data_IF_251394792709
#
_entry.id   IF_251394792709
#
_cell.length_a   1.000
_cell.length_b   1.000
_cell.length_c   1.000
_cell.angle_alpha   90.00
_cell.angle_beta   90.00
_cell.angle_gamma   90.00
#
_symmetry.space_group_name_H-M   'P 1'
#
loop_
_entity.id
_entity.type
_entity.pdbx_description
1 polymer ?
#
# COMPACT_ATOMS: atom_id res chain seq x y z
N UNK A 1 26.49 -49.78 37.43
CA UNK A 1 27.80 -48.91 36.93
C UNK A 1 27.63 -47.11 37.07
N UNK A 2 28.71 -46.76 37.67
CA UNK A 2 28.78 -45.81 38.80
C UNK A 2 28.91 -44.89 37.70
N UNK A 3 28.48 -43.36 37.97
CA UNK A 3 29.51 -42.36 37.55
C UNK A 3 29.06 -41.38 36.70
N UNK A 4 29.72 -39.95 36.45
CA UNK A 4 29.80 -38.86 37.61
C UNK A 4 28.82 -38.16 37.55
N UNK A 5 28.64 -37.29 38.90
CA UNK A 5 28.21 -36.01 39.28
C UNK A 5 29.22 -34.92 39.13
N UNK A 6 28.66 -33.63 38.97
CA UNK A 6 29.64 -32.45 39.51
C UNK A 6 28.72 -31.13 38.53
N UNK A 7 28.40 -30.34 39.14
CA UNK A 7 27.81 -29.55 40.80
C UNK A 7 28.72 -28.39 40.81
N UNK A 8 27.57 -27.44 40.80
CA UNK A 8 28.41 -25.85 41.77
C UNK A 8 28.87 -24.70 40.99
N UNK A 9 27.85 -24.02 40.05
CA UNK A 9 28.05 -22.51 41.14
C UNK A 9 28.45 -21.24 40.39
N UNK A 10 27.71 -20.37 39.92
CA UNK A 10 27.50 -18.91 40.80
C UNK A 10 26.72 -18.00 40.22
N UNK A 11 26.22 -17.75 41.49
CA UNK A 11 25.38 -16.26 41.49
C UNK A 11 25.27 -15.27 40.54
N UNK A 12 23.61 -14.55 40.25
CA UNK A 12 23.58 -13.56 40.91
C UNK A 12 22.07 -13.16 40.59
N UNK A 13 21.45 -12.65 41.26
CA UNK A 13 20.06 -12.26 41.59
C UNK A 13 19.56 -11.15 40.82
N UNK A 14 18.54 -10.89 40.06
CA UNK A 14 17.69 -9.45 39.82
C UNK A 14 16.17 -10.03 39.64
N UNK A 15 14.98 -10.24 39.98
CA UNK A 15 14.31 -9.62 40.62
C UNK A 15 13.19 -8.55 39.45
N UNK A 16 11.73 -9.33 39.11
CA UNK A 16 11.20 -8.52 38.47
C UNK A 16 9.94 -9.70 38.07
N UNK A 17 9.03 -10.47 39.02
CA UNK A 17 8.37 -11.19 38.25
C UNK A 17 6.90 -11.27 39.74
N UNK A 18 6.09 -10.46 39.31
CA UNK A 18 4.96 -9.97 40.72
C UNK A 18 3.68 -11.53 40.20
N UNK A 19 3.62 -12.06 41.68
CA UNK A 19 2.81 -13.20 41.38
C UNK A 19 1.47 -12.51 41.84
N UNK A 20 0.48 -13.19 41.29
CA UNK A 20 -1.13 -13.00 41.26
C UNK A 20 -1.79 -13.51 42.63
N UNK A 21 -2.48 -12.61 42.83
CA UNK A 21 -3.31 -13.04 44.37
C UNK A 21 -4.64 -12.55 43.88
N UNK A 22 -5.41 -13.83 44.41
CA UNK A 22 -6.83 -13.31 44.04
C UNK A 22 -7.61 -12.68 45.02
N UNK A 23 -9.03 -12.44 44.95
CA UNK A 23 -9.54 -11.99 46.44
C UNK A 23 -10.86 -12.06 46.24
N UNK A 24 -11.61 -12.83 45.48
CA UNK A 24 -13.46 -12.42 45.64
C UNK A 24 -13.60 -12.51 47.24
N UNK A 25 -14.15 -11.07 46.83
CA UNK A 25 -15.42 -10.48 48.14
C UNK A 25 -16.48 -10.37 47.39
N UNK A 26 -17.97 -10.89 47.82
CA UNK A 26 -18.98 -10.73 46.89
C UNK A 26 -20.01 -9.88 48.49
N UNK A 27 -20.02 -8.40 48.15
CA UNK A 27 -21.30 -7.85 49.02
C UNK A 27 -21.80 -7.29 47.69
N UNK A 28 -23.42 -7.25 47.91
CA UNK A 28 -24.26 -6.71 47.06
C UNK A 28 -24.77 -5.69 48.00
N UNK A 29 -24.46 -4.28 47.43
CA UNK A 29 -25.61 -3.45 47.48
C UNK A 29 -25.37 -2.56 46.76
N UNK A 30 -27.17 -2.00 46.38
CA UNK A 30 -27.32 -0.93 44.83
C UNK A 30 -28.51 -0.11 46.19
N UNK A 31 -28.68 1.18 45.31
CA UNK A 31 -27.89 2.44 45.75
C UNK A 31 -28.72 3.27 46.67
N UNK A 32 -28.64 4.19 47.54
CA UNK A 32 -29.54 5.29 48.10
C UNK A 32 -28.49 6.72 48.08
N UNK A 33 -28.86 7.80 47.47
CA UNK A 33 -28.19 9.36 47.40
C UNK A 33 -27.89 9.71 48.63
N UNK A 34 -26.43 10.89 48.45
CA UNK A 34 -26.54 11.86 49.40
C UNK A 34 -26.00 12.96 48.36
N UNK A 35 -27.12 13.60 47.45
CA UNK A 35 -26.61 15.12 46.97
C UNK A 35 -26.17 15.74 48.43
N UNK A 36 -24.67 16.42 47.90
CA UNK A 36 -23.75 17.31 48.44
C UNK A 36 -23.29 18.71 47.41
N UNK A 37 -24.13 19.58 47.65
CA UNK A 37 -24.77 20.70 46.65
C UNK A 37 -23.88 21.85 47.93
N UNK A 38 -22.95 22.58 46.92
CA UNK A 38 -21.86 23.41 47.19
C UNK A 38 -22.34 24.51 46.29
N UNK A 39 -23.26 25.52 46.58
CA UNK A 39 -22.85 26.45 45.58
C UNK A 39 -23.11 27.76 47.11
N UNK A 40 -22.83 29.17 46.23
CA UNK A 40 -22.91 29.99 47.07
C UNK A 40 -24.13 30.61 47.31
N UNK A 41 -24.28 31.60 48.05
CA UNK A 41 -25.73 32.08 48.39
C UNK A 41 -26.23 33.13 47.89
N UNK A 42 -27.73 32.89 47.18
CA UNK A 42 -28.52 33.77 46.41
C UNK A 42 -29.03 35.52 47.24
N UNK A 43 -28.25 36.23 47.13
CA UNK A 43 -29.03 37.90 47.96
C UNK A 43 -29.77 38.01 47.18
N UNK A 44 -31.12 37.90 47.38
CA UNK A 44 -32.54 38.38 46.85
C UNK A 44 -32.36 39.58 46.30
N UNK A 45 -32.41 40.80 45.45
CA UNK A 45 -32.89 42.33 45.15
C UNK A 45 -32.97 42.30 43.44
N UNK A 46 -33.66 42.34 43.42
CA UNK A 46 -34.35 43.14 42.28
C UNK A 46 -34.20 42.55 40.70
N UNK A 47 -35.26 42.18 40.28
CA UNK A 47 -36.48 41.82 39.04
C UNK A 47 -35.05 43.02 37.62
N UNK A 48 -34.99 41.83 36.74
CA UNK A 48 -35.66 42.33 34.97
C UNK A 48 -35.47 41.61 33.73
N UNK A 49 -36.03 41.31 33.65
CA UNK A 49 -36.18 40.83 31.89
C UNK A 49 -34.68 39.77 31.11
N UNK A 50 -35.31 39.10 30.25
CA UNK A 50 -34.61 38.59 29.53
C UNK A 50 -33.23 37.14 29.75
N UNK A 51 -33.56 35.73 29.24
CA UNK A 51 -33.12 35.18 28.18
C UNK A 51 -33.89 34.52 27.25
N UNK A 52 -34.57 34.08 26.14
CA UNK A 52 -34.93 32.99 25.39
C UNK A 52 -33.97 31.59 25.26
N UNK A 53 -35.00 30.30 25.27
CA UNK A 53 -33.81 29.41 25.48
C UNK A 53 -33.25 29.18 23.93
N UNK A 54 -32.16 29.12 24.12
CA UNK A 54 -31.25 28.52 23.61
C UNK A 54 -30.86 26.79 23.12
N UNK A 55 -32.09 26.38 22.06
CA UNK A 55 -31.35 25.14 21.52
C UNK A 55 -30.66 25.44 20.14
N UNK A 56 -29.50 25.18 20.47
CA UNK A 56 -28.83 25.46 19.87
C UNK A 56 -27.98 23.78 19.43
N UNK A 57 -27.93 22.81 18.62
CA UNK A 57 -27.44 21.92 18.36
C UNK A 57 -25.73 22.14 17.55
N UNK A 58 -24.92 22.27 18.00
CA UNK A 58 -23.56 22.21 17.61
C UNK A 58 -22.55 22.23 18.68
N UNK A 59 -22.43 20.58 18.36
CA UNK A 59 -20.93 19.90 18.18
C UNK A 59 -20.40 20.23 17.09
N UNK A 60 -19.91 21.81 17.38
CA UNK A 60 -18.59 22.52 16.72
C UNK A 60 -17.35 21.75 17.39
N UNK A 61 -17.24 20.42 17.13
CA UNK A 61 -15.89 19.94 16.83
C UNK A 61 -14.42 21.15 16.80
N UNK A 62 -13.95 21.73 17.99
CA UNK A 62 -13.23 22.57 17.53
C UNK A 62 -11.93 21.72 16.91
N UNK A 63 -12.12 22.37 15.99
CA UNK A 63 -11.42 22.10 14.04
C UNK A 63 -9.87 23.25 14.78
N UNK A 64 -8.95 23.05 15.84
CA UNK A 64 -7.48 23.84 15.91
C UNK A 64 -7.45 23.43 14.61
N UNK A 65 -6.77 24.30 13.99
CA UNK A 65 -6.07 24.84 12.62
C UNK A 65 -4.44 24.55 13.01
N UNK A 66 -4.06 23.43 13.28
CA UNK A 66 -3.00 22.19 13.60
C UNK A 66 -2.26 22.95 12.04
N UNK A 67 -1.32 23.73 11.86
CA UNK A 67 -0.16 23.81 11.03
C UNK A 67 -0.47 22.82 10.02
N UNK A 68 -0.85 23.38 8.36
CA UNK A 68 -1.19 22.20 7.59
C UNK A 68 0.04 21.16 6.84
N UNK A 69 1.70 21.34 7.81
CA UNK A 69 2.68 20.69 7.53
C UNK A 69 1.91 19.43 8.60
N UNK A 70 1.88 19.46 9.60
CA UNK A 70 1.11 18.05 10.71
C UNK A 70 0.25 17.02 9.77
N UNK A 71 -0.40 17.70 9.47
CA UNK A 71 -1.24 16.91 8.38
C UNK A 71 -0.73 16.42 7.52
N UNK A 72 0.40 16.77 6.46
CA UNK A 72 0.87 16.03 5.33
C UNK A 72 1.50 15.23 6.16
N UNK A 73 2.43 14.98 7.22
CA UNK A 73 3.08 13.79 7.93
C UNK A 73 2.58 13.16 8.70
N UNK A 74 1.08 13.57 9.04
CA UNK A 74 0.71 12.40 10.23
C UNK A 74 -0.32 10.95 9.53
N UNK A 75 0.22 10.44 10.26
CA UNK A 75 -0.59 8.92 10.03
C UNK A 75 -1.70 8.96 9.52
N UNK A 76 -2.36 9.75 10.06
CA UNK A 76 -4.20 9.71 10.31
C UNK A 76 -4.39 9.89 8.86
N UNK A 77 -3.89 11.27 7.78
CA UNK A 77 -3.92 11.74 6.95
C UNK A 77 -4.11 10.60 6.13
N UNK A 78 -2.85 9.27 6.00
CA UNK A 78 -3.03 8.37 4.74
C UNK A 78 -3.83 7.53 5.30
N UNK A 79 -4.38 6.57 6.46
CA UNK A 79 -4.99 5.91 6.93
C UNK A 79 -6.39 5.35 6.00
N UNK A 80 -6.94 6.81 5.82
CA UNK A 80 -8.27 6.27 4.50
C UNK A 80 -7.75 5.68 3.10
N UNK A 81 -6.53 5.71 2.59
CA UNK A 81 -5.54 5.28 1.61
C UNK A 81 -5.70 3.76 1.73
N UNK A 82 -5.71 3.19 3.25
CA UNK A 82 -5.23 1.96 3.41
C UNK A 82 -6.26 1.05 3.92
N UNK A 83 -7.44 2.12 4.36
CA UNK A 83 -8.66 0.94 4.51
C UNK A 83 -9.79 0.63 3.35
N UNK A 84 -9.05 -0.26 3.27
CA UNK A 84 -9.87 -1.36 1.54
C UNK A 84 -10.08 -2.60 2.15
N UNK A 85 -11.54 -3.01 1.46
CA UNK A 85 -11.93 -4.30 1.54
C UNK A 85 -11.17 -5.04 0.27
N UNK A 86 -11.02 -6.36 0.69
CA UNK A 86 -10.19 -7.41 0.00
C UNK A 86 -11.14 -7.48 -1.53
N UNK A 87 -12.68 -7.45 -1.45
CA UNK A 87 -13.40 -7.05 -2.82
C UNK A 87 -13.17 -5.92 -3.29
N UNK A 88 -12.88 -5.42 -3.13
CA UNK A 88 -12.62 -3.65 -3.97
C UNK A 88 -11.30 -3.90 -4.92
N UNK A 89 -10.40 -4.25 -3.51
CA UNK A 89 -9.03 -5.03 -4.32
C UNK A 89 -8.90 -5.77 -5.51
N UNK A 90 -9.61 -6.60 -5.02
CA UNK A 90 -9.58 -7.35 -6.39
C UNK A 90 -10.77 -7.77 -7.39
N UNK A 91 -11.72 -6.84 -7.30
CA UNK A 91 -12.63 -5.90 -8.58
C UNK A 91 -11.35 -4.82 -9.40
N UNK A 92 -10.59 -4.22 -8.84
CA UNK A 92 -9.36 -3.64 -9.26
C UNK A 92 -8.03 -4.53 -9.75
N UNK A 93 -7.96 -5.23 -9.51
CA UNK A 93 -6.94 -6.47 -9.77
C UNK A 93 -7.79 -7.15 -11.66
N UNK A 94 -8.72 -7.65 -11.43
CA UNK A 94 -9.68 -7.75 -12.44
C UNK A 94 -10.14 -6.76 -13.78
N UNK A 95 -10.15 -5.89 -13.26
CA UNK A 95 -10.77 -4.72 -14.17
C UNK A 95 -9.16 -4.47 -14.88
N UNK A 96 -7.83 -4.41 -13.77
CA UNK A 96 -6.39 -4.09 -14.41
C UNK A 96 -6.35 -5.46 -15.61
N UNK A 97 -6.47 -6.24 -15.46
CA UNK A 97 -6.55 -7.84 -16.38
C UNK A 97 -7.36 -7.06 -17.50
N UNK A 98 -8.31 -6.87 -17.35
CA UNK A 98 -9.24 -6.53 -18.38
C UNK A 98 -9.59 -5.11 -18.66
N UNK A 99 -8.75 -4.08 -19.80
CA UNK A 99 -8.42 -3.14 -20.02
C UNK A 99 -9.40 -2.42 -20.81
N UNK A 100 -10.50 -2.94 -21.59
CA UNK A 100 -11.50 -2.72 -22.06
C UNK A 100 -12.41 -2.10 -21.37
N UNK A 101 -12.47 -2.76 -20.20
CA UNK A 101 -14.04 -2.65 -19.21
C UNK A 101 -14.48 -1.07 -19.14
N UNK A 102 -13.32 -0.03 -18.83
CA UNK A 102 -13.43 1.56 -19.20
C UNK A 102 -14.11 1.79 -17.59
N UNK A 103 -14.10 1.05 -16.95
CA UNK A 103 -14.93 1.55 -15.16
C UNK A 103 -13.68 1.96 -14.17
N UNK A 104 -12.51 1.44 -14.56
CA UNK A 104 -11.32 1.61 -13.47
C UNK A 104 -11.06 3.03 -12.80
N UNK A 105 -11.19 3.91 -14.39
CA UNK A 105 -11.29 5.33 -13.39
C UNK A 105 -12.14 5.46 -12.71
N UNK A 106 -13.67 5.60 -12.68
CA UNK A 106 -14.49 5.88 -12.16
C UNK A 106 -14.48 5.00 -10.36
N UNK A 107 -13.99 3.99 -10.71
CA UNK A 107 -13.82 3.42 -9.40
C UNK A 107 -12.70 3.74 -8.79
N UNK A 108 -11.41 4.10 -8.98
CA UNK A 108 -10.68 5.35 -8.38
C UNK A 108 -10.55 6.33 -8.11
N UNK A 109 -11.76 6.97 -8.96
CA UNK A 109 -12.48 8.51 -8.53
C UNK A 109 -13.20 8.40 -7.11
N UNK A 110 -14.06 7.10 -6.90
CA UNK A 110 -14.91 7.42 -5.99
C UNK A 110 -13.88 6.82 -4.55
N UNK A 111 -12.89 5.97 -4.44
CA UNK A 111 -12.32 5.50 -3.46
C UNK A 111 -10.63 5.49 -4.26
N UNK A 112 -9.72 6.61 -4.00
CA UNK A 112 -8.40 6.12 -4.22
C UNK A 112 -7.99 5.31 -3.17
N UNK A 113 -6.73 4.25 -3.31
CA UNK A 113 -6.35 3.79 -2.72
C UNK A 113 -4.62 3.62 -3.08
N UNK A 114 -3.64 3.69 -2.17
CA UNK A 114 -2.41 3.69 -1.72
C UNK A 114 -1.62 1.99 -1.33
N UNK A 115 -2.68 0.91 -1.04
CA UNK A 115 -2.85 -0.69 -0.30
C UNK A 115 -2.39 -1.27 -1.60
N UNK A 116 -2.64 -0.66 -3.13
CA UNK A 116 -3.00 -1.77 -4.46
C UNK A 116 -1.16 -1.11 -4.70
N UNK A 117 -0.26 -0.16 -4.47
CA UNK A 117 0.31 0.09 -4.69
C UNK A 117 1.94 -0.04 -3.86
N UNK A 118 1.63 -0.29 -2.51
CA UNK A 118 2.49 -0.79 -2.10
C UNK A 118 2.83 -2.42 -1.93
N UNK A 119 1.14 -3.04 -1.82
CA UNK A 119 1.29 -4.70 -1.96
C UNK A 119 1.72 -5.15 -3.28
N UNK A 120 1.24 -4.91 -4.32
CA UNK A 120 1.63 -5.18 -5.40
C UNK A 120 3.06 -5.05 -6.08
N UNK A 121 3.43 -3.91 -5.62
CA UNK A 121 4.26 -3.88 -6.10
C UNK A 121 5.84 -4.56 -5.14
N UNK A 122 5.58 -4.37 -3.88
CA UNK A 122 6.54 -5.28 -2.96
C UNK A 122 6.51 -6.70 -3.21
N UNK A 123 4.88 -7.29 -3.56
CA UNK A 123 4.84 -8.98 -4.29
C UNK A 123 5.52 -9.32 -5.55
N UNK A 124 5.52 -7.74 -6.15
CA UNK A 124 6.58 -7.97 -7.42
C UNK A 124 8.03 -8.16 -7.26
N UNK A 125 8.46 -7.51 -6.20
CA UNK A 125 10.08 -7.32 -6.24
C UNK A 125 10.22 -8.58 -5.51
N UNK A 126 9.79 -9.15 -4.80
CA UNK A 126 9.79 -10.89 -3.92
C UNK A 126 9.72 -11.87 -4.97
N UNK A 127 8.54 -11.42 -6.18
CA UNK A 127 8.60 -12.57 -7.42
C UNK A 127 9.81 -12.49 -8.58
N UNK A 128 10.04 -11.51 -8.76
CA UNK A 128 11.48 -11.01 -8.99
C UNK A 128 12.62 -11.40 -8.65
N UNK A 129 12.80 -11.33 -7.69
CA UNK A 129 14.05 -12.01 -7.08
C UNK A 129 14.04 -13.61 -6.87
N UNK A 130 12.63 -14.07 -6.58
CA UNK A 130 12.75 -15.35 -6.08
C UNK A 130 12.80 -16.62 -7.11
N UNK A 131 11.68 -15.53 -8.08
CA UNK A 131 11.39 -16.54 -9.19
C UNK A 131 12.46 -16.36 -10.46
N UNK A 132 13.07 -15.52 -9.88
CA UNK A 132 14.55 -14.89 -11.42
C UNK A 132 15.48 -15.76 -11.21
N UNK A 133 15.59 -15.92 -9.97
CA UNK A 133 16.63 -16.97 -9.17
C UNK A 133 16.26 -18.44 -9.59
N UNK A 134 15.08 -18.79 -9.37
CA UNK A 134 14.74 -19.99 -9.59
C UNK A 134 14.80 -20.75 -10.92
N UNK A 135 14.74 -19.25 -12.04
CA UNK A 135 14.76 -19.82 -13.44
C UNK A 135 16.32 -19.92 -13.64
N UNK A 136 17.27 -18.66 -13.00
CA UNK A 136 18.45 -19.02 -13.22
C UNK A 136 19.15 -20.57 -12.69
N UNK A 137 18.39 -20.76 -11.54
CA UNK A 137 18.64 -22.20 -11.18
C UNK A 137 18.68 -23.14 -12.23
N UNK A 138 17.12 -23.27 -13.03
CA UNK A 138 16.88 -24.09 -13.75
C UNK A 138 17.63 -23.98 -15.02
N UNK A 139 17.88 -23.13 -15.76
CA UNK A 139 18.54 -23.24 -16.64
C UNK A 139 20.43 -23.39 -17.13
N UNK A 140 21.24 -23.07 -15.14
CA UNK A 140 22.05 -23.90 -14.69
C UNK A 140 22.18 -25.48 -14.59
N UNK A 141 20.74 -26.09 -14.21
CA UNK A 141 20.84 -27.44 -14.19
C UNK A 141 20.47 -27.90 -15.83
N UNK A 142 19.72 -27.25 -16.43
CA UNK A 142 19.92 -27.56 -17.71
C UNK A 142 20.94 -27.97 -19.13
N UNK A 143 21.35 -26.86 -18.46
CA UNK A 143 23.63 -26.58 -19.63
C UNK A 143 24.33 -27.22 -18.90
N UNK A 144 24.33 -27.32 -17.74
CA UNK A 144 25.72 -27.34 -17.09
C UNK A 144 25.67 -28.60 -15.18
N UNK A 145 25.70 -29.77 -15.70
CA UNK A 145 25.52 -30.27 -14.23
C UNK A 145 26.37 -30.39 -12.93
N UNK A 146 27.70 -30.02 -13.27
CA UNK A 146 29.14 -30.29 -12.90
C UNK A 146 29.62 -29.06 -12.27
N UNK A 147 28.67 -27.97 -12.21
CA UNK A 147 29.18 -26.72 -11.44
C UNK A 147 28.40 -26.23 -10.10
N UNK A 148 28.52 -25.96 -9.37
CA UNK A 148 27.58 -25.59 -8.14
C UNK A 148 26.86 -24.48 -8.48
N UNK A 149 25.67 -23.81 -8.21
CA UNK A 149 24.82 -23.31 -8.34
C UNK A 149 24.77 -22.32 -6.96
N UNK A 150 25.02 -21.16 -7.02
CA UNK A 150 24.73 -19.72 -6.16
C UNK A 150 23.59 -18.51 -6.28
N UNK A 151 23.05 -18.24 -4.71
CA UNK A 151 21.65 -17.68 -4.95
C UNK A 151 21.99 -16.11 -5.37
N UNK A 152 21.45 -15.18 -6.06
CA UNK A 152 22.37 -13.80 -6.44
C UNK A 152 21.54 -13.11 -5.39
N UNK A 153 22.15 -12.57 -4.35
CA UNK A 153 21.07 -11.25 -3.42
C UNK A 153 20.87 -10.55 -4.05
N UNK A 154 21.70 -10.25 -5.02
CA UNK A 154 21.41 -8.43 -6.06
C UNK A 154 19.87 -8.45 -6.58
N UNK A 155 19.39 -9.81 -7.00
CA UNK A 155 18.12 -9.26 -7.55
C UNK A 155 16.90 -8.86 -6.61
N UNK A 156 17.22 -8.62 -4.98
CA UNK A 156 16.53 -7.91 -4.47
C UNK A 156 16.52 -6.98 -4.27
N UNK A 157 17.47 -6.51 -4.74
CA UNK A 157 18.52 -4.88 -4.71
C UNK A 157 18.10 -4.36 -5.86
N UNK A 158 18.24 -4.78 -6.97
CA UNK A 158 17.72 -4.44 -8.44
C UNK A 158 16.17 -4.46 -8.69
N UNK A 159 15.89 -5.98 -8.00
CA UNK A 159 13.96 -5.34 -8.31
C UNK A 159 13.64 -4.51 -7.03
N UNK A 160 14.03 -4.28 -5.94
CA UNK A 160 13.21 -3.39 -5.21
C UNK A 160 13.64 -2.00 -6.02
N UNK A 161 14.43 -1.54 -6.00
CA UNK A 161 14.99 -0.20 -6.33
C UNK A 161 14.29 0.31 -8.00
N UNK A 162 13.94 -0.86 -9.24
CA UNK A 162 13.76 -0.36 -10.14
C UNK A 162 11.97 -0.22 -9.84
N UNK A 163 11.60 -1.32 -9.51
CA UNK A 163 9.89 -1.18 -8.83
C UNK A 163 9.32 -0.10 -7.94
N UNK A 164 10.12 0.09 -6.87
CA UNK A 164 9.60 1.06 -6.04
C UNK A 164 9.83 2.76 -6.84
N UNK A 165 10.90 2.60 -7.63
CA UNK A 165 11.33 3.55 -8.38
C UNK A 165 10.30 4.14 -9.31
N UNK A 166 10.12 3.07 -10.23
CA UNK A 166 9.01 2.78 -11.71
C UNK A 166 7.97 3.48 -10.88
N UNK A 167 7.26 2.87 -9.50
CA UNK A 167 6.02 2.88 -8.56
C UNK A 167 5.67 4.16 -7.89
N UNK A 168 6.46 4.72 -8.07
CA UNK A 168 7.05 6.01 -7.61
C UNK A 168 6.91 7.48 -8.53
N UNK A 169 8.39 7.19 -9.30
CA UNK A 169 8.22 8.41 -10.23
C UNK A 169 7.55 8.42 -11.11
N UNK A 170 7.27 7.26 -12.29
CA UNK A 170 6.75 7.82 -13.34
C UNK A 170 5.56 8.36 -13.09
N UNK A 171 4.43 7.71 -12.42
CA UNK A 171 3.25 8.18 -11.84
C UNK A 171 2.93 9.88 -11.38
N UNK A 172 4.08 10.18 -10.82
CA UNK A 172 4.46 11.72 -10.00
C UNK A 172 4.95 12.41 -11.38
N UNK A 173 5.70 12.15 -12.54
CA UNK A 173 6.01 12.26 -13.70
C UNK A 173 4.76 12.69 -14.54
N UNK A 174 4.03 11.85 -14.58
CA UNK A 174 2.61 12.36 -15.22
C UNK A 174 1.70 13.25 -14.46
N UNK A 175 1.96 12.68 -13.02
CA UNK A 175 0.98 13.91 -12.61
C UNK A 175 1.73 15.55 -12.99
N UNK A 176 2.77 15.57 -12.81
CA UNK A 176 3.37 17.18 -13.50
C UNK A 176 2.91 17.38 -15.25
N UNK A 177 3.24 16.45 -15.69
CA UNK A 177 2.56 16.60 -17.30
C UNK A 177 0.94 16.90 -17.63
N UNK A 178 0.22 16.48 -16.40
CA UNK A 178 -0.94 16.77 -16.73
C UNK A 178 -1.39 18.17 -16.14
N UNK A 179 -0.44 18.23 -15.25
CA UNK A 179 -1.07 19.62 -14.71
C UNK A 179 -0.24 20.65 -15.62
N UNK A 180 0.90 20.45 -16.36
CA UNK A 180 1.34 21.18 -17.58
C UNK A 180 0.46 21.46 -18.64
N UNK A 181 -0.17 20.29 -18.81
CA UNK A 181 -1.21 20.54 -20.01
C UNK A 181 -2.34 21.17 -19.91
N UNK A 182 -2.59 22.00 -19.11
CA UNK A 182 -3.97 22.47 -18.04
C UNK A 182 -5.05 21.13 -17.88
N UNK A 183 -4.10 19.83 -17.68
CA UNK A 183 -5.42 19.66 -16.83
C UNK A 183 -5.76 19.23 -16.12
N UNK A 184 -7.72 19.33 -15.80
CA UNK A 184 -7.85 19.18 -14.53
C UNK A 184 -7.03 19.07 -13.07
N UNK A 185 -7.87 19.35 -12.02
CA UNK A 185 -7.22 19.05 -10.94
C UNK A 185 -7.00 17.75 -10.46
N UNK A 186 -5.97 16.75 -10.81
CA UNK A 186 -6.30 15.03 -10.63
C UNK A 186 -5.49 14.88 -9.51
N UNK A 187 -5.71 14.11 -8.73
CA UNK A 187 -4.92 13.58 -7.59
C UNK A 187 -3.76 12.76 -7.70
N UNK A 188 -2.45 13.48 -7.66
CA UNK A 188 -1.38 12.12 -7.15
C UNK A 188 -1.50 10.55 -6.40
N UNK A 189 -2.45 10.34 -6.00
CA UNK A 189 -2.77 9.42 -5.00
C UNK A 189 -3.53 8.23 -6.00
N UNK A 190 -4.22 8.89 -7.06
CA UNK A 190 -5.06 8.15 -8.24
C UNK A 190 -4.03 7.65 -9.27
N UNK A 191 -2.89 8.65 -9.12
CA UNK A 191 -2.00 8.14 -10.65
C UNK A 191 -0.90 7.00 -9.77
N UNK A 192 -0.75 6.91 -8.77
CA UNK A 192 0.06 6.03 -7.78
C UNK A 192 -0.89 4.58 -7.51
N UNK A 193 -2.41 4.87 -7.26
CA UNK A 193 -3.41 3.69 -7.68
C UNK A 193 -2.68 3.09 -8.96
N UNK A 194 -3.48 3.72 -9.78
CA UNK A 194 -3.42 2.93 -11.45
C UNK A 194 -2.33 2.62 -11.63
N UNK A 195 -1.46 3.10 -11.80
CA UNK A 195 0.34 2.48 -11.69
C UNK A 195 0.85 1.18 -11.22
N UNK A 196 0.41 1.37 -9.87
CA UNK A 196 0.10 -0.28 -8.39
C UNK A 196 -0.49 -0.97 -9.12
N UNK A 197 -1.79 -1.31 -10.01
CA UNK A 197 -2.71 -1.58 -10.43
C UNK A 197 -1.99 -2.42 -11.49
N UNK A 198 -1.42 -1.36 -12.49
CA UNK A 198 -1.03 -1.69 -13.74
C UNK A 198 0.51 -2.89 -13.72
N UNK A 199 1.40 -2.81 -12.85
CA UNK A 199 1.83 -3.79 -12.08
C UNK A 199 1.30 -5.15 -12.03
N UNK A 200 0.38 -5.44 -11.80
CA UNK A 200 -0.13 -7.28 -11.33
C UNK A 200 0.38 -7.77 -12.21
N UNK A 201 -0.21 -7.71 -13.84
CA UNK A 201 -0.13 -8.34 -14.83
C UNK A 201 1.50 -8.91 -14.61
N UNK A 202 2.94 -7.91 -14.47
CA UNK A 202 3.85 -9.20 -14.33
C UNK A 202 3.94 -10.13 -13.01
N UNK A 203 3.52 -10.13 -12.19
CA UNK A 203 2.94 -10.83 -10.76
C UNK A 203 3.16 -11.83 -11.58
N UNK A 204 1.41 -11.93 -12.08
CA UNK A 204 1.50 -13.37 -12.91
C UNK A 204 2.03 -13.89 -14.00
N UNK A 205 3.14 -12.59 -14.65
CA UNK A 205 3.83 -13.34 -15.79
C UNK A 205 5.12 -13.67 -15.17
N UNK A 206 5.61 -13.21 -13.97
CA UNK A 206 7.14 -13.94 -13.04
C UNK A 206 6.81 -15.12 -12.85
N UNK A 207 5.56 -15.55 -12.62
CA UNK A 207 5.36 -17.35 -12.29
C UNK A 207 5.49 -17.91 -14.09
N UNK A 208 5.17 -17.65 -14.49
CA UNK A 208 5.36 -17.89 -16.22
C UNK A 208 6.34 -18.12 -16.52
N UNK A 209 7.19 -17.02 -16.29
CA UNK A 209 8.65 -16.76 -16.99
C UNK A 209 9.46 -17.91 -16.47
N UNK A 210 9.48 -18.59 -15.00
CA UNK A 210 10.25 -19.52 -14.62
C UNK A 210 10.55 -21.12 -15.51
N UNK A 211 9.59 -20.98 -16.46
CA UNK A 211 9.60 -21.78 -17.28
C UNK A 211 11.07 -21.86 -18.59
N UNK A 212 12.25 -22.33 -18.71
CA UNK A 212 13.52 -22.56 -19.74
C UNK A 212 13.02 -22.19 -20.62
N UNK A 213 12.22 -21.62 -21.48
CA UNK A 213 11.84 -21.50 -23.16
C UNK A 213 12.15 -20.39 -23.29
N UNK A 214 13.24 -20.09 -24.25
CA UNK A 214 13.80 -18.52 -24.16
C UNK A 214 12.13 -17.60 -24.86
N UNK A 215 11.70 -18.65 -26.23
CA UNK A 215 11.04 -17.17 -26.94
C UNK A 215 9.55 -17.63 -26.15
N UNK A 216 9.55 -18.67 -25.40
CA UNK A 216 8.41 -18.39 -24.55
C UNK A 216 7.78 -16.96 -23.77
N UNK A 217 9.31 -16.81 -23.14
CA UNK A 217 9.24 -16.10 -22.29
C UNK A 217 9.53 -14.62 -23.16
N UNK A 218 9.97 -14.08 -24.00
CA UNK A 218 9.44 -13.18 -24.68
C UNK A 218 8.56 -13.02 -25.38
N UNK A 219 7.35 -13.67 -25.83
CA UNK A 219 6.13 -13.74 -25.69
C UNK A 219 5.59 -13.38 -24.58
N UNK A 220 5.66 -14.40 -23.36
CA UNK A 220 4.62 -13.69 -22.54
C UNK A 220 5.18 -12.28 -21.98
N UNK A 221 6.75 -11.76 -21.67
CA UNK A 221 6.46 -10.29 -21.40
C UNK A 221 6.07 -9.91 -21.85
N UNK A 222 6.36 -9.98 -23.40
CA UNK A 222 5.51 -8.83 -24.27
C UNK A 222 4.51 -8.60 -24.07
N UNK A 223 3.53 -9.75 -23.85
CA UNK A 223 2.27 -9.88 -23.75
C UNK A 223 1.40 -8.60 -22.61
N UNK A 224 2.21 -9.30 -21.13
CA UNK A 224 2.47 -8.84 -19.80
C UNK A 224 2.61 -7.04 -20.42
N UNK A 225 3.21 -6.88 -20.89
CA UNK A 225 3.92 -5.31 -21.26
C UNK A 225 3.25 -4.83 -22.01
N UNK A 226 2.50 -5.34 -23.35
CA UNK A 226 1.16 -4.88 -24.13
C UNK A 226 -0.08 -4.58 -22.77
N UNK A 227 -0.26 -5.59 -22.38
CA UNK A 227 -1.62 -5.49 -21.11
C UNK A 227 -1.53 -4.11 -20.51
N UNK A 228 -0.41 -4.55 -19.94
CA UNK A 228 -0.33 -2.75 -18.59
C UNK A 228 0.14 -1.48 -19.33
N UNK A 229 0.51 -1.38 -20.47
CA UNK A 229 0.26 -0.51 -21.45
C UNK A 229 -0.63 -0.11 -21.80
N UNK A 230 -1.86 -0.50 -22.28
CA UNK A 230 -3.17 -0.80 -22.99
C UNK A 230 -3.63 -0.41 -21.66
N UNK A 231 -4.11 -0.92 -20.54
CA UNK A 231 -4.50 -0.07 -19.22
C UNK A 231 -4.39 0.69 -19.17
N UNK A 232 -2.81 1.31 -18.73
CA UNK A 232 -2.64 2.42 -18.32
C UNK A 232 -3.09 3.90 -19.51
N UNK A 233 -2.74 3.49 -20.70
CA UNK A 233 -3.26 4.07 -21.66
C UNK A 233 -4.76 4.48 -21.92
N UNK A 234 -5.54 3.73 -21.44
CA UNK A 234 -7.25 3.40 -21.22
C UNK A 234 -7.53 4.46 -20.32
N UNK A 235 -6.49 4.23 -19.57
CA UNK A 235 -7.09 5.19 -18.02
C UNK A 235 -6.61 6.38 -18.68
N UNK A 236 -5.61 6.63 -18.79
CA UNK A 236 -5.02 8.40 -19.15
C UNK A 236 -5.75 8.88 -19.83
N UNK A 237 -6.78 8.32 -20.45
CA UNK A 237 -7.71 9.10 -21.97
C UNK A 237 -8.47 10.01 -21.22
N UNK A 238 -8.79 9.67 -19.61
CA UNK A 238 -9.73 10.34 -19.01
C UNK A 238 -9.34 11.27 -18.51
N UNK A 239 -8.06 12.01 -18.25
CA UNK A 239 -7.15 13.00 -17.85
C UNK A 239 -6.30 14.03 -18.55
N UNK A 240 -6.81 13.15 -20.10
CA UNK A 240 -5.70 14.29 -20.87
C UNK A 240 -6.49 14.70 -21.80
N UNK A 241 -6.34 15.72 -22.73
CA UNK A 241 -7.42 16.14 -24.16
C UNK A 241 -7.02 15.35 -25.05
N UNK A 242 -8.53 15.60 -25.96
CA UNK A 242 -7.61 14.33 -26.83
C UNK A 242 -6.65 14.43 -28.48
N UNK A 243 -6.36 16.08 -28.52
CA UNK A 243 -4.68 16.26 -29.11
C UNK A 243 -3.57 15.87 -28.67
N UNK A 244 -3.97 15.49 -27.09
CA UNK A 244 -2.41 15.45 -26.52
C UNK A 244 -2.46 13.85 -25.85
N UNK A 245 -3.70 13.27 -26.22
CA UNK A 245 -3.53 11.73 -25.60
C UNK A 245 -2.43 10.75 -26.65
N UNK A 246 -2.21 11.22 -28.04
CA UNK A 246 -1.62 10.07 -28.42
C UNK A 246 -0.25 10.48 -27.88
N UNK A 247 0.84 11.43 -27.55
CA UNK A 247 1.95 11.72 -27.22
C UNK A 247 1.96 11.11 -25.66
N UNK A 248 0.73 11.29 -25.09
CA UNK A 248 0.43 10.82 -23.45
C UNK A 248 0.45 9.31 -23.54
N UNK A 249 -0.23 8.66 -24.00
CA UNK A 249 -0.41 7.16 -24.29
C UNK A 249 1.08 6.67 -25.12
N UNK A 250 1.56 7.04 -25.93
CA UNK A 250 3.08 6.81 -26.72
C UNK A 250 3.75 6.34 -25.49
N UNK A 251 4.11 7.50 -24.84
CA UNK A 251 4.96 7.30 -23.68
C UNK A 251 4.69 6.76 -22.73
N UNK A 252 3.68 6.23 -22.32
CA UNK A 252 3.34 5.00 -21.20
C UNK A 252 3.61 3.93 -21.72
N UNK A 253 2.79 3.62 -23.11
CA UNK A 253 2.98 2.49 -23.73
C UNK A 253 4.84 2.14 -23.81
N UNK A 254 5.59 3.22 -23.97
CA UNK A 254 7.24 2.81 -23.87
C UNK A 254 7.78 2.81 -22.86
N UNK A 255 7.07 3.14 -21.78
CA UNK A 255 7.63 3.13 -20.10
C UNK A 255 7.43 1.26 -19.94
N UNK A 256 6.20 1.01 -20.37
CA UNK A 256 5.47 -0.12 -19.47
C UNK A 256 6.30 -1.42 -20.35
N UNK A 257 6.70 -1.18 -21.92
CA UNK A 257 7.58 -1.78 -22.67
C UNK A 257 9.03 -1.91 -22.12
N UNK A 258 9.75 -1.02 -21.92
CA UNK A 258 11.25 -0.78 -20.84
C UNK A 258 11.23 -1.20 -20.14
N UNK A 259 10.10 -1.29 -19.00
CA UNK A 259 10.00 -2.36 -17.77
C UNK A 259 9.94 -3.15 -18.34
N UNK A 260 9.37 -3.80 -19.04
CA UNK A 260 8.77 -5.59 -19.39
C UNK A 260 10.42 -5.79 -20.01
N UNK A 261 10.67 -5.23 -20.84
CA UNK A 261 11.76 -5.90 -21.34
C UNK A 261 12.94 -6.51 -20.39
N UNK A 262 13.41 -4.67 -19.53
CA UNK A 262 14.08 -4.59 -18.30
C UNK A 262 14.18 -6.09 -17.27
N UNK A 263 12.65 -5.85 -16.64
CA UNK A 263 12.72 -8.02 -16.29
C UNK A 263 13.10 -8.97 -16.77
N UNK A 264 12.60 -9.02 -17.85
CA UNK A 264 12.98 -10.28 -18.75
C UNK A 264 14.33 -10.25 -18.46
N UNK A 265 15.14 -9.29 -19.50
CA UNK A 265 16.69 -9.14 -19.73
C UNK A 265 17.43 -9.29 -18.58
N UNK A 266 16.82 -8.85 -17.03
CA UNK A 266 17.80 -9.28 -15.95
C UNK A 266 17.54 -10.44 -15.05
N UNK A 267 16.70 -10.19 -14.98
CA UNK A 267 15.66 -11.08 -14.12
C UNK A 267 15.52 -12.54 -14.93
N UNK A 268 14.97 -12.32 -15.90
CA UNK A 268 14.70 -14.07 -16.58
C UNK A 268 15.25 -14.75 -18.18
N UNK A 269 16.67 -13.93 -18.01
CA UNK A 269 17.55 -14.22 -19.10
C UNK A 269 18.36 -15.81 -19.10
#
# INVERSE_FOLDING_TARGET
MEEPYSNIGSSSRFVGSVPAAITEDKRNVNPEGANLQIFPPIVSGSRINGYQTLNDNTNRTEQQPTSNWKGVFSISSYMQYFNVDTDLVLNRLLSSLNPTSGDFVTKIDANPDLYGLVWISTTLVFCMAALGNCAAYLMHRRSDGSTTWAFDVNYVNVAASTIYGYALVVPLGYYFLVQYMGGSTVSLIRFWCLWGYSLFVFILASFLLVIPIELLRWILILVAGLASATFVALNLKSYVQNADFPVVAGSAFLLQLALSIFIKVWFFS
#
